data_IF_192717788094
#
_entry.id   IF_192717788094
#
_cell.length_a   1.000
_cell.length_b   1.000
_cell.length_c   1.000
_cell.angle_alpha   90.00
_cell.angle_beta   90.00
_cell.angle_gamma   90.00
#
_symmetry.space_group_name_H-M   'P 1'
#
loop_
_entity.id
_entity.type
_entity.pdbx_description
1 polymer ?
#
# COMPACT_ATOMS: atom_id res chain seq x y z
N UNK A 1 -3.39 12.85 -22.32
CA UNK A 1 -3.76 12.29 -20.99
C UNK A 1 -4.34 13.64 -20.04
N UNK A 2 -5.04 13.82 -20.14
CA UNK A 2 -5.88 14.67 -19.36
C UNK A 2 -5.69 15.16 -18.08
N UNK A 3 -5.13 16.39 -17.74
CA UNK A 3 -4.88 16.64 -16.39
C UNK A 3 -5.96 16.23 -15.18
N UNK A 4 -5.56 15.09 -14.63
CA UNK A 4 -6.84 15.19 -13.48
C UNK A 4 -7.03 16.07 -12.52
N UNK A 5 -7.29 16.65 -11.42
CA UNK A 5 -7.53 17.36 -10.42
C UNK A 5 -7.26 16.58 -9.46
N UNK A 6 -6.26 16.76 -8.39
CA UNK A 6 -5.50 15.84 -7.58
C UNK A 6 -6.49 15.39 -6.60
N UNK A 7 -7.94 15.84 -6.83
CA UNK A 7 -9.03 15.42 -5.91
C UNK A 7 -9.45 13.92 -7.00
N UNK A 8 -9.29 13.97 -8.18
CA UNK A 8 -9.88 12.87 -9.14
C UNK A 8 -8.88 12.08 -9.09
N UNK A 9 -7.81 12.16 -8.82
CA UNK A 9 -6.40 11.56 -8.82
C UNK A 9 -6.67 10.46 -7.52
N UNK A 10 -7.10 11.15 -6.41
CA UNK A 10 -7.31 10.42 -5.36
C UNK A 10 -8.52 9.50 -4.92
N UNK A 11 -9.38 9.74 -5.72
CA UNK A 11 -10.52 8.78 -5.86
C UNK A 11 -10.30 7.95 -6.73
N UNK A 12 -9.29 7.75 -8.04
CA UNK A 12 -9.33 6.54 -8.72
C UNK A 12 -8.36 6.01 -8.12
N UNK A 13 -7.38 6.22 -7.68
CA UNK A 13 -6.50 5.75 -6.39
C UNK A 13 -7.50 4.80 -5.51
N UNK A 14 -8.12 5.54 -4.83
CA UNK A 14 -8.84 4.58 -3.75
C UNK A 14 -9.75 3.67 -4.30
N UNK A 15 -10.35 4.03 -5.45
CA UNK A 15 -11.26 2.97 -6.20
C UNK A 15 -10.28 2.12 -6.82
N UNK A 16 -9.30 1.89 -7.12
CA UNK A 16 -8.44 1.04 -7.86
C UNK A 16 -7.79 -0.08 -6.48
N UNK A 17 -7.52 0.59 -5.63
CA UNK A 17 -7.09 0.04 -4.15
C UNK A 17 -8.51 -0.94 -3.78
N UNK A 18 -9.57 -0.56 -3.76
CA UNK A 18 -10.94 -1.01 -3.15
C UNK A 18 -11.47 -2.64 -4.01
N UNK A 19 -11.22 -1.95 -5.54
CA UNK A 19 -11.62 -3.17 -6.63
C UNK A 19 -10.63 -4.47 -6.17
N UNK A 20 -9.49 -4.00 -6.38
CA UNK A 20 -8.39 -5.29 -5.86
C UNK A 20 -8.69 -5.75 -4.68
N UNK A 21 -8.60 -5.27 -3.54
CA UNK A 21 -8.42 -6.08 -2.97
C UNK A 21 -10.05 -5.88 -1.88
N UNK A 22 -11.06 -5.93 -2.55
CA UNK A 22 -12.73 -6.05 -2.07
C UNK A 22 -12.58 -7.24 -0.98
N UNK A 23 -12.83 -6.47 0.25
CA UNK A 23 -13.44 -7.42 1.33
C UNK A 23 -12.30 -7.91 2.07
N UNK A 24 -10.79 -7.04 2.00
CA UNK A 24 -9.74 -7.60 2.58
C UNK A 24 -9.58 -6.12 2.97
N UNK A 25 -9.75 -4.86 3.24
CA UNK A 25 -9.67 -3.86 3.08
C UNK A 25 -10.56 -3.50 4.83
N UNK A 26 -9.98 -3.33 5.70
CA UNK A 26 -10.93 -2.37 6.76
C UNK A 26 -10.53 -0.98 7.77
N UNK A 27 -10.49 -0.20 8.20
CA UNK A 27 -10.44 0.63 8.38
C UNK A 27 -9.90 1.84 7.51
N UNK A 28 -9.98 2.01 6.07
CA UNK A 28 -9.70 2.76 5.20
C UNK A 28 -9.89 4.40 5.71
N UNK A 29 -8.91 4.84 5.99
CA UNK A 29 -8.90 6.43 5.96
C UNK A 29 -7.98 7.71 5.11
N UNK A 30 -8.47 8.74 4.93
CA UNK A 30 -7.83 9.90 4.38
C UNK A 30 -7.07 10.38 5.58
N UNK A 31 -5.76 9.96 5.98
CA UNK A 31 -4.68 10.43 7.09
C UNK A 31 -4.38 12.07 6.85
N UNK A 32 -4.20 12.24 5.76
CA UNK A 32 -3.55 13.92 5.63
C UNK A 32 -3.83 14.11 3.75
N UNK A 33 -3.98 15.35 4.11
CA UNK A 33 -4.31 16.06 2.59
C UNK A 33 -3.61 17.18 2.47
N UNK A 34 -3.04 17.81 0.89
CA UNK A 34 -2.55 18.98 1.29
C UNK A 34 -2.13 19.12 -0.44
N UNK A 35 -3.78 19.80 -0.39
CA UNK A 35 -3.75 20.29 -2.22
C UNK A 35 -2.78 21.23 -2.59
N UNK A 36 -2.75 21.92 -2.09
CA UNK A 36 -1.81 23.23 -2.07
C UNK A 36 -0.25 22.47 -2.90
N UNK A 37 0.46 21.65 -2.26
CA UNK A 37 1.45 20.92 -2.41
C UNK A 37 1.43 19.74 -2.98
N UNK A 38 0.11 18.92 -3.63
CA UNK A 38 0.13 17.92 -4.70
C UNK A 38 0.27 16.83 -3.61
N UNK A 39 -0.12 16.96 -2.46
CA UNK A 39 0.06 15.61 -1.43
C UNK A 39 -1.31 14.92 -0.66
N UNK A 40 -1.14 13.58 -0.35
CA UNK A 40 -1.70 13.22 0.20
C UNK A 40 -1.49 11.71 0.68
N UNK A 41 -2.43 11.18 1.69
CA UNK A 41 -1.83 9.91 2.71
C UNK A 41 -3.07 9.39 2.80
N UNK A 42 -3.19 7.96 2.43
CA UNK A 42 -4.10 7.00 2.84
C UNK A 42 -3.81 6.27 3.64
N UNK A 43 -4.35 5.80 5.16
CA UNK A 43 -4.07 4.61 5.70
C UNK A 43 -5.49 3.25 5.89
N UNK A 44 -5.01 1.97 5.78
CA UNK A 44 -6.32 1.67 5.70
C UNK A 44 -5.36 -0.04 6.19
N UNK A 45 -5.96 -0.75 6.46
CA UNK A 45 -5.55 -2.49 7.27
C UNK A 45 -5.76 -3.37 5.99
N UNK A 46 -4.88 -4.30 5.74
CA UNK A 46 -5.05 -5.19 4.89
C UNK A 46 -5.32 -6.59 5.88
N UNK A 47 -6.07 -7.53 5.40
CA UNK A 47 -6.03 -8.75 5.92
C UNK A 47 -6.17 -8.81 7.92
N UNK A 48 -6.78 -8.00 8.09
CA UNK A 48 -6.87 -7.56 9.40
C UNK A 48 -5.39 -7.53 10.38
N UNK A 49 -4.14 -7.31 9.85
CA UNK A 49 -3.62 -7.86 10.11
C UNK A 49 -2.17 -6.99 9.94
N UNK A 50 -1.98 -6.12 8.55
CA UNK A 50 -0.90 -5.04 8.38
C UNK A 50 -1.80 -3.94 8.25
N UNK A 51 -1.22 -2.59 8.53
CA UNK A 51 -1.62 -1.25 8.60
C UNK A 51 -0.69 -0.40 7.16
N UNK A 52 -1.29 -0.57 6.49
CA UNK A 52 -0.99 0.39 5.21
C UNK A 52 -0.78 1.74 4.95
N UNK A 53 0.34 2.48 4.78
CA UNK A 53 0.62 3.59 4.63
C UNK A 53 0.56 3.91 2.77
N UNK A 54 -0.16 4.09 2.27
CA UNK A 54 0.04 4.97 1.14
C UNK A 54 0.23 6.56 1.36
N UNK A 55 1.43 6.80 0.51
CA UNK A 55 1.78 8.00 0.33
C UNK A 55 1.97 9.09 -1.06
N UNK A 56 1.28 9.43 -1.33
CA UNK A 56 1.07 10.13 -2.78
C UNK A 56 1.46 11.65 -2.78
N UNK A 57 2.73 12.39 -3.51
CA UNK A 57 3.23 13.15 -3.97
C UNK A 57 3.79 13.41 -5.36
N UNK A 58 3.74 14.57 -5.49
CA UNK A 58 3.62 15.07 -6.95
C UNK A 58 3.63 14.35 -8.25
N UNK A 59 2.59 13.62 -8.26
CA UNK A 59 2.29 12.20 -8.98
C UNK A 59 2.92 10.90 -9.00
N UNK A 60 3.75 10.94 -7.76
CA UNK A 60 4.19 9.81 -7.39
C UNK A 60 3.58 9.06 -6.24
N UNK A 61 3.29 7.33 -5.98
CA UNK A 61 2.39 6.82 -4.94
C UNK A 61 3.35 6.02 -4.60
N UNK A 62 3.64 5.77 -2.78
CA UNK A 62 4.12 4.81 -2.12
C UNK A 62 3.71 4.22 -1.44
N UNK A 63 4.16 2.80 -1.42
CA UNK A 63 3.51 1.72 -0.09
C UNK A 63 3.95 1.99 1.10
N UNK A 64 3.99 1.68 2.08
CA UNK A 64 4.79 1.29 3.72
C UNK A 64 3.77 0.63 4.47
N UNK A 65 4.45 0.15 5.38
CA UNK A 65 3.82 -1.36 6.02
C UNK A 65 4.06 -0.75 7.92
N UNK A 66 3.63 -0.95 8.51
CA UNK A 66 3.72 -0.37 9.47
C UNK A 66 4.52 -1.72 10.37
N UNK A 67 4.86 -1.24 11.11
CA UNK A 67 5.89 -2.46 11.95
C UNK A 67 5.12 -2.70 12.97
N UNK A 68 4.91 -4.11 13.29
CA UNK A 68 4.59 -4.71 14.61
C UNK A 68 5.33 -4.25 16.10
N UNK A 69 3.98 -3.57 16.53
CA UNK A 69 4.50 -3.16 18.08
C UNK A 69 5.01 -1.50 18.03
N UNK A 70 4.96 -1.02 16.58
CA UNK A 70 5.27 -0.01 16.68
C UNK A 70 4.18 1.10 16.33
N UNK A 71 3.74 2.93 16.86
CA UNK A 71 2.42 3.59 16.39
C UNK A 71 3.25 4.29 15.07
N UNK A 72 4.31 4.48 15.20
CA UNK A 72 4.98 5.62 13.93
C UNK A 72 6.37 4.90 13.08
N UNK A 73 6.40 3.33 13.52
CA UNK A 73 7.58 3.20 12.15
C UNK A 73 6.71 2.33 11.34
N UNK A 74 7.48 2.92 9.99
CA UNK A 74 6.62 2.19 8.71
C UNK A 74 7.79 1.80 8.20
N UNK A 75 7.94 0.95 7.18
CA UNK A 75 8.64 -0.01 6.77
C UNK A 75 7.98 0.39 5.24
N UNK A 76 9.50 0.79 4.36
CA UNK A 76 9.22 1.22 2.74
C UNK A 76 8.87 0.14 2.36
N UNK A 77 7.69 -0.87 1.26
CA UNK A 77 7.44 -1.92 0.58
C UNK A 77 9.09 -2.41 -0.08
N UNK A 78 9.62 -2.32 -0.36
CA UNK A 78 11.22 -2.65 -0.97
C UNK A 78 11.80 -3.97 -0.09
N UNK A 79 11.61 -3.10 1.33
CA UNK A 79 12.44 -4.17 2.33
C UNK A 79 11.25 -4.71 2.67
N UNK A 80 9.98 -5.60 2.53
CA UNK A 80 9.34 -6.55 2.45
C UNK A 80 9.27 -7.90 1.19
N UNK A 81 9.83 -7.16 -0.04
CA UNK A 81 9.94 -8.17 -1.29
C UNK A 81 10.95 -8.02 -2.44
N UNK A 82 11.30 -9.14 -2.75
CA UNK A 82 12.57 -8.54 -3.93
C UNK A 82 12.35 -8.44 -4.93
N UNK A 83 11.06 -8.46 -5.33
CA UNK A 83 10.12 -7.78 -6.76
C UNK A 83 10.40 -6.42 -6.77
N UNK A 84 10.15 -6.19 -8.34
CA UNK A 84 10.38 -4.63 -8.54
C UNK A 84 9.47 -4.41 -8.05
N UNK A 85 9.69 -2.56 -7.34
CA UNK A 85 8.99 -1.71 -7.13
C UNK A 85 9.14 -0.46 -7.75
N UNK A 86 8.02 -0.14 -8.47
CA UNK A 86 7.63 1.39 -8.95
C UNK A 86 7.91 2.30 -7.99
N UNK A 87 8.58 3.53 -8.23
CA UNK A 87 8.46 4.92 -7.11
C UNK A 87 8.64 6.09 -7.87
N UNK A 88 7.85 6.97 -7.05
CA UNK A 88 8.10 8.08 -7.89
C UNK A 88 7.32 8.68 -8.77
N UNK A 89 7.09 9.26 -10.14
CA UNK A 89 6.42 9.27 -11.57
C UNK A 89 6.07 8.28 -11.82
N UNK A 90 6.71 7.51 -11.68
CA UNK A 90 6.67 6.11 -12.72
C UNK A 90 5.92 5.03 -11.42
N UNK A 91 5.57 5.18 -10.77
CA UNK A 91 4.45 4.66 -9.97
C UNK A 91 2.98 4.56 -10.19
N UNK A 92 2.79 5.73 -11.03
CA UNK A 92 1.75 6.25 -11.45
C UNK A 92 1.51 5.81 -12.95
N UNK A 93 2.69 5.45 -13.36
CA UNK A 93 2.92 5.27 -14.96
C UNK A 93 2.26 4.30 -15.75
N UNK A 94 1.44 3.92 -16.44
CA UNK A 94 0.76 2.85 -17.44
C UNK A 94 0.17 1.86 -15.92
N UNK A 95 0.85 0.40 -16.38
CA UNK A 95 0.05 -0.39 -14.82
C UNK A 95 1.10 -0.64 -13.70
N UNK A 96 2.05 0.38 -13.31
CA UNK A 96 2.73 0.21 -12.66
C UNK A 96 2.46 0.52 -11.06
N UNK A 97 0.96 1.10 -11.48
CA UNK A 97 0.59 1.42 -9.63
C UNK A 97 -0.23 -0.29 -9.47
N UNK A 98 -0.84 -0.84 -10.15
CA UNK A 98 -1.23 -2.25 -10.38
C UNK A 98 -0.48 -3.13 -9.76
N UNK A 99 0.75 -3.13 -10.97
CA UNK A 99 1.89 -3.82 -10.41
C UNK A 99 2.29 -3.50 -8.91
N UNK A 100 2.44 -2.77 -8.64
CA UNK A 100 2.78 -2.53 -6.62
C UNK A 100 1.99 -3.26 -5.94
N UNK A 101 0.54 -3.03 -6.11
CA UNK A 101 -0.61 -3.23 -5.68
C UNK A 101 -0.50 -5.02 -5.44
N UNK A 102 -0.26 -5.48 -6.70
CA UNK A 102 0.19 -7.09 -6.49
C UNK A 102 1.52 -7.36 -5.89
N UNK A 103 2.68 -6.87 -5.85
CA UNK A 103 3.96 -7.06 -5.42
C UNK A 103 2.95 -6.90 -4.02
N UNK A 104 2.79 -5.93 -3.14
CA UNK A 104 2.38 -5.99 -1.88
C UNK A 104 1.50 -7.03 -1.80
N UNK A 105 0.26 -7.52 -2.32
CA UNK A 105 -0.21 -7.93 -1.96
C UNK A 105 0.37 -10.15 -2.32
N UNK A 106 1.48 -10.56 -2.81
CA UNK A 106 2.00 -11.51 -2.56
C UNK A 106 3.08 -11.01 -1.40
N UNK A 107 3.53 -10.09 -1.21
CA UNK A 107 4.33 -10.07 0.17
C UNK A 107 3.78 -10.37 1.06
N UNK A 108 2.75 -9.75 1.50
CA UNK A 108 2.01 -9.79 2.64
C UNK A 108 1.50 -11.00 2.96
N UNK A 109 0.78 -11.98 2.04
CA UNK A 109 -0.03 -13.19 1.88
C UNK A 109 2.03 -14.39 1.87
N UNK A 110 2.37 -13.79 1.44
CA UNK A 110 3.96 -14.73 1.73
C UNK A 110 4.09 -14.85 3.41
N UNK A 111 4.10 -13.38 4.05
CA UNK A 111 4.53 -13.67 5.52
C UNK A 111 3.52 -13.72 6.43
N UNK A 112 1.98 -14.19 5.51
CA UNK A 112 0.38 -14.79 6.17
C UNK A 112 1.37 -15.97 6.54
N UNK A 113 1.78 -16.99 5.46
CA UNK A 113 1.66 -18.07 5.31
C UNK A 113 3.16 -18.57 6.00
N UNK A 114 4.64 -17.62 6.02
CA UNK A 114 5.89 -17.77 6.64
C UNK A 114 5.12 -18.33 8.38
N UNK A 115 4.39 -16.95 8.96
CA UNK A 115 4.05 -17.00 9.88
C UNK A 115 2.84 -18.59 10.46
N UNK A 116 2.34 -18.55 9.66
CA UNK A 116 1.30 -19.90 10.01
C UNK A 116 2.57 -21.52 9.78
N UNK A 117 3.48 -21.05 9.17
CA UNK A 117 4.34 -22.59 9.05
C UNK A 117 4.96 -22.22 10.27
N UNK A 118 5.75 -21.07 10.81
CA UNK A 118 6.44 -21.32 12.41
C UNK A 118 5.61 -21.71 13.30
N UNK A 119 4.16 -21.11 13.45
CA UNK A 119 3.63 -21.56 14.22
C UNK A 119 3.00 -23.02 14.00
N UNK A 120 2.95 -23.83 12.88
CA UNK A 120 2.75 -25.09 12.81
C UNK A 120 4.01 -26.18 13.51
N UNK A 121 5.37 -25.72 12.75
CA UNK A 121 6.40 -25.85 13.18
C UNK A 121 6.84 -26.09 15.19
N UNK A 122 6.30 -25.57 15.59
CA UNK A 122 6.60 -25.62 17.11
C UNK A 122 6.46 -26.70 17.86
N UNK A 123 6.50 -27.99 17.30
CA UNK A 123 6.47 -29.39 18.12
C UNK A 123 7.34 -30.06 17.18
N UNK A 124 8.78 -29.69 17.81
CA UNK A 124 9.97 -30.71 17.89
C UNK A 124 10.63 -29.90 19.01
#
# INVERSE_FOLDING_TARGET
MENLTMKEQQQEIIKEIKKYWNGNISDFKVVFEDFSYGSFELEFSLYSKFDILLTYERGGAGFKIRKKNTTNEFVIMTKYTDETVYRGLDSLRGNNFLENIRTLDTALKNKILEEKKKSRGLER
#
